data_IF_211866629434
#
_entry.id   IF_211866629434
#
_cell.length_a   1.000
_cell.length_b   1.000
_cell.length_c   1.000
_cell.angle_alpha   90.00
_cell.angle_beta   90.00
_cell.angle_gamma   90.00
#
_symmetry.space_group_name_H-M   'P 1'
#
loop_
_entity.id
_entity.type
_entity.pdbx_description
1 polymer ?
#
# COMPACT_ATOMS: atom_id res chain seq x y z
N UNK A 1 -77.85 53.50 20.45
CA UNK A 1 -76.54 52.91 19.78
C UNK A 1 -75.35 52.33 20.57
N UNK A 2 -75.34 51.20 20.58
CA UNK A 2 -74.47 50.33 21.36
C UNK A 2 -73.12 50.12 20.45
N UNK A 3 -72.32 50.25 21.01
CA UNK A 3 -70.85 50.18 20.64
C UNK A 3 -70.00 49.17 21.52
N UNK A 4 -70.13 47.88 20.46
CA UNK A 4 -69.54 46.52 21.18
C UNK A 4 -67.73 46.67 20.46
N UNK A 5 -67.47 46.88 21.31
CA UNK A 5 -65.35 47.15 21.45
C UNK A 5 -65.45 45.39 21.52
N UNK A 6 -65.15 44.69 20.08
CA UNK A 6 -64.05 43.33 20.84
C UNK A 6 -62.74 43.35 20.92
N UNK A 7 -62.80 43.04 22.47
CA UNK A 7 -61.72 43.09 23.18
C UNK A 7 -60.46 41.79 22.53
N UNK A 8 -60.11 41.49 21.81
CA UNK A 8 -58.72 40.18 21.80
C UNK A 8 -58.09 39.99 22.71
N UNK A 9 -58.16 39.12 23.75
CA UNK A 9 -57.60 38.30 24.85
C UNK A 9 -56.27 37.97 24.55
N UNK A 10 -55.52 38.88 25.21
CA UNK A 10 -53.58 38.21 25.10
C UNK A 10 -53.04 36.52 24.92
N UNK A 11 -54.34 35.74 25.41
CA UNK A 11 -54.13 34.10 25.42
C UNK A 11 -53.71 33.73 24.46
N UNK A 12 -54.39 34.39 23.00
CA UNK A 12 -53.98 33.80 21.76
C UNK A 12 -52.67 34.09 21.50
N UNK A 13 -52.06 34.78 21.90
CA UNK A 13 -50.66 34.94 21.01
C UNK A 13 -49.91 34.61 21.67
N UNK A 14 -49.83 33.93 23.45
CA UNK A 14 -48.87 32.86 24.22
C UNK A 14 -48.76 31.10 23.42
N UNK A 15 -50.48 31.40 22.85
CA UNK A 15 -50.48 29.98 22.38
C UNK A 15 -49.47 30.01 20.97
N UNK A 16 -49.35 30.77 20.44
CA UNK A 16 -48.40 30.65 18.66
C UNK A 16 -46.99 31.07 19.15
N UNK A 17 -46.53 31.79 19.96
CA UNK A 17 -45.32 31.87 20.48
C UNK A 17 -44.84 30.58 21.00
N UNK A 18 -45.39 29.71 21.67
CA UNK A 18 -45.64 28.23 22.53
C UNK A 18 -45.10 27.31 21.40
N UNK A 19 -45.59 27.25 19.89
CA UNK A 19 -45.53 26.54 19.31
C UNK A 19 -44.66 26.87 17.94
N UNK A 20 -43.97 27.91 18.01
CA UNK A 20 -42.48 28.19 17.03
C UNK A 20 -41.41 27.80 17.97
N UNK A 21 -41.67 27.54 19.40
CA UNK A 21 -39.98 27.48 20.27
C UNK A 21 -39.88 25.66 20.30
N UNK A 22 -40.70 24.94 19.48
CA UNK A 22 -41.19 23.67 19.30
C UNK A 22 -39.85 23.08 18.11
N UNK A 23 -40.06 24.16 16.90
CA UNK A 23 -39.09 24.08 16.02
C UNK A 23 -37.13 23.69 16.29
N UNK A 24 -37.19 23.10 17.36
CA UNK A 24 -35.92 23.23 17.66
C UNK A 24 -35.19 21.92 17.03
N UNK A 25 -33.73 22.68 16.22
CA UNK A 25 -32.81 22.03 15.53
C UNK A 25 -32.53 21.00 16.05
N UNK A 26 -33.43 19.55 15.94
CA UNK A 26 -33.36 18.06 15.91
C UNK A 26 -32.14 18.06 14.94
N UNK A 27 -31.06 17.50 14.87
CA UNK A 27 -29.86 17.22 14.38
C UNK A 27 -30.83 15.63 13.73
N UNK A 28 -31.12 15.21 12.46
CA UNK A 28 -31.09 14.45 11.85
C UNK A 28 -30.71 13.15 12.86
N UNK A 29 -31.13 12.24 13.68
CA UNK A 29 -30.69 10.80 14.00
C UNK A 29 -30.07 10.13 13.27
N UNK A 30 -28.81 10.34 13.20
CA UNK A 30 -28.40 9.41 12.47
C UNK A 30 -27.80 7.70 12.81
N UNK A 31 -28.61 6.96 12.95
CA UNK A 31 -28.13 5.67 13.32
C UNK A 31 -26.30 5.18 13.98
N UNK A 32 -26.07 5.67 12.56
CA UNK A 32 -24.38 5.31 11.93
C UNK A 32 -23.60 6.28 12.34
N UNK A 33 -24.15 7.64 13.19
CA UNK A 33 -22.98 8.37 13.97
C UNK A 33 -22.83 7.47 15.72
N UNK A 34 -24.03 6.81 15.95
CA UNK A 34 -23.83 6.02 17.38
C UNK A 34 -23.41 4.39 16.80
N UNK A 35 -23.08 3.72 15.99
CA UNK A 35 -22.97 2.92 15.92
C UNK A 35 -21.03 2.57 16.03
N UNK A 36 -20.72 1.41 17.02
CA UNK A 36 -19.36 1.28 17.43
C UNK A 36 -18.55 1.06 16.26
N UNK A 37 -17.36 2.15 16.09
CA UNK A 37 -16.36 2.05 15.12
C UNK A 37 -15.94 0.41 14.73
N UNK A 38 -15.99 -0.14 13.20
CA UNK A 38 -15.78 -1.13 13.61
C UNK A 38 -13.90 -1.02 12.94
N UNK A 39 -13.36 -1.70 13.66
CA UNK A 39 -12.24 -2.02 14.16
C UNK A 39 -11.74 -3.20 14.14
N UNK A 40 -9.69 -3.30 13.78
CA UNK A 40 -9.16 -4.65 13.61
C UNK A 40 -7.89 -4.29 13.82
N UNK A 41 -7.40 -5.43 14.69
CA UNK A 41 -6.04 -5.27 15.44
C UNK A 41 -5.93 -3.82 16.54
N UNK A 42 -7.89 -3.25 16.93
CA UNK A 42 -7.57 -1.97 17.59
C UNK A 42 -7.32 -0.97 16.69
N UNK A 43 -7.35 -0.85 15.70
CA UNK A 43 -7.44 -0.12 14.53
C UNK A 43 -8.86 0.45 13.84
N UNK A 44 -9.06 1.81 13.67
CA UNK A 44 -10.46 1.94 13.06
C UNK A 44 -10.22 2.42 11.79
N UNK A 45 -8.77 2.81 11.15
CA UNK A 45 -8.18 3.37 9.50
C UNK A 45 -6.83 2.92 9.78
N UNK A 46 -6.60 2.38 8.23
CA UNK A 46 -5.02 2.26 7.75
C UNK A 46 -4.08 2.92 8.69
N UNK A 47 -3.93 4.08 8.51
CA UNK A 47 -2.75 5.24 8.89
C UNK A 47 -2.85 4.73 10.23
N UNK A 48 -3.55 4.38 10.93
CA UNK A 48 -3.41 4.46 12.11
C UNK A 48 -2.03 3.18 12.28
N UNK A 49 -2.60 2.04 11.39
CA UNK A 49 -1.26 1.00 12.12
C UNK A 49 0.06 1.28 11.96
N UNK A 50 0.81 1.17 12.91
CA UNK A 50 2.05 1.17 13.32
C UNK A 50 2.47 2.78 12.63
N UNK A 51 1.69 3.56 12.86
CA UNK A 51 2.04 4.70 12.27
C UNK A 51 3.48 5.77 12.37
N UNK A 52 3.61 5.32 13.59
CA UNK A 52 5.08 6.11 13.76
C UNK A 52 6.10 5.13 13.46
N UNK A 53 5.76 4.16 12.62
CA UNK A 53 6.72 3.44 12.33
C UNK A 53 6.93 3.31 10.55
N UNK A 54 5.55 4.34 10.12
CA UNK A 54 5.47 4.24 8.58
C UNK A 54 6.83 5.30 8.12
N UNK A 55 7.72 4.88 7.14
CA UNK A 55 8.58 5.69 6.83
C UNK A 55 8.10 5.92 5.11
N UNK A 56 7.07 5.74 4.24
CA UNK A 56 6.83 5.72 2.81
C UNK A 56 5.55 5.37 2.85
N UNK A 57 4.44 6.26 1.83
CA UNK A 57 3.02 5.81 2.02
C UNK A 57 2.61 6.50 0.45
N UNK A 58 2.54 5.27 -0.53
CA UNK A 58 1.69 5.72 -1.88
C UNK A 58 0.43 5.62 -2.15
N UNK A 59 -0.37 6.55 -1.67
CA UNK A 59 -1.64 5.87 -1.53
C UNK A 59 -2.21 5.86 -3.36
N UNK A 60 -1.34 6.88 -4.07
CA UNK A 60 -2.09 6.72 -5.39
C UNK A 60 -3.50 7.50 -5.82
N UNK A 61 -3.63 8.40 -5.05
CA UNK A 61 -4.81 8.79 -4.96
C UNK A 61 -4.92 9.99 -6.42
N UNK A 62 -4.47 9.50 -7.43
CA UNK A 62 -4.71 10.82 -8.85
C UNK A 62 -3.28 11.51 -8.27
N UNK A 63 -2.10 10.84 -8.04
CA UNK A 63 -0.68 11.50 -8.18
C UNK A 63 0.20 10.04 -7.50
N UNK A 64 1.84 10.77 -7.68
CA UNK A 64 2.73 9.18 -7.22
C UNK A 64 3.80 10.04 -6.10
N UNK A 65 2.45 10.99 -5.18
CA UNK A 65 3.14 11.39 -3.73
C UNK A 65 3.59 10.83 -2.44
N UNK A 66 4.45 10.24 -2.29
CA UNK A 66 4.83 9.57 -0.87
C UNK A 66 4.37 10.76 0.31
N UNK A 67 3.01 10.22 1.00
CA UNK A 67 2.44 11.20 2.22
C UNK A 67 3.38 11.32 3.16
N UNK A 68 4.46 10.42 3.63
CA UNK A 68 5.11 10.37 4.83
C UNK A 68 5.94 11.74 4.55
N UNK A 69 6.93 11.82 3.16
CA UNK A 69 7.77 12.95 3.06
C UNK A 69 7.47 14.01 2.27
N UNK A 70 6.46 13.77 1.61
CA UNK A 70 5.83 14.74 0.71
C UNK A 70 6.38 15.13 -0.61
N UNK A 71 7.74 13.94 -1.17
CA UNK A 71 8.40 13.68 -2.56
C UNK A 71 7.23 13.05 -3.00
N UNK A 72 7.28 13.69 -4.55
CA UNK A 72 6.70 12.89 -5.57
C UNK A 72 7.72 12.10 -6.07
N UNK A 73 7.28 10.85 -6.44
CA UNK A 73 7.73 9.72 -7.67
C UNK A 73 7.78 10.73 -9.24
N UNK A 74 9.06 10.32 -10.09
CA UNK A 74 9.01 10.52 -11.49
C UNK A 74 7.79 9.33 -12.05
N UNK A 75 7.14 10.19 -12.86
CA UNK A 75 6.01 9.48 -13.72
C UNK A 75 7.18 9.22 -14.98
N UNK A 76 6.75 7.91 -15.45
CA UNK A 76 7.50 7.29 -16.87
C UNK A 76 5.86 6.41 -17.32
N UNK A 77 5.39 7.19 -17.75
CA UNK A 77 3.85 6.82 -18.38
C UNK A 77 3.57 6.05 -17.73
N UNK A 78 2.49 5.87 -16.51
CA UNK A 78 1.29 5.69 -15.63
C UNK A 78 0.81 6.18 -15.26
N UNK A 79 -0.55 5.90 -15.78
CA UNK A 79 -2.10 6.81 -15.27
C UNK A 79 -2.54 6.75 -14.08
N UNK A 80 -3.92 6.88 -14.10
CA UNK A 80 -4.73 6.59 -12.75
C UNK A 80 -6.11 5.48 -13.16
N UNK A 81 -6.20 4.60 -12.40
CA UNK A 81 -7.47 3.84 -12.87
C UNK A 81 -7.90 3.19 -11.51
N UNK A 82 -9.43 2.84 -11.05
CA UNK A 82 -10.06 2.19 -9.81
C UNK A 82 -8.83 1.30 -9.11
N UNK A 83 -8.77 2.15 -8.00
CA UNK A 83 -7.85 1.13 -6.81
C UNK A 83 -8.86 0.23 -6.12
N UNK A 84 -8.03 -0.18 -4.99
CA UNK A 84 -8.74 -0.86 -4.11
C UNK A 84 -9.00 0.20 -3.26
N UNK A 85 -8.65 1.32 -2.78
CA UNK A 85 -9.10 2.33 -1.97
C UNK A 85 -8.78 3.39 -2.88
N UNK A 86 -10.06 4.23 -3.25
CA UNK A 86 -10.35 5.31 -4.33
C UNK A 86 -9.10 5.36 -5.34
N UNK A 87 -8.47 5.88 -5.62
CA UNK A 87 -7.40 5.68 -7.57
C UNK A 87 -6.31 5.03 -6.97
N UNK A 88 -5.40 4.57 -7.74
CA UNK A 88 -4.61 3.31 -7.91
C UNK A 88 -3.62 4.07 -9.34
N UNK A 89 -2.23 3.58 -9.08
CA UNK A 89 -1.33 3.89 -10.12
C UNK A 89 -1.84 2.63 -11.31
N UNK A 90 -2.26 2.55 -11.91
CA UNK A 90 -2.07 2.02 -13.41
C UNK A 90 -0.86 1.77 -14.37
N UNK A 91 -0.45 0.82 -14.15
CA UNK A 91 0.82 0.58 -15.03
C UNK A 91 0.51 -0.74 -16.37
N UNK A 92 1.92 -0.70 -17.11
CA UNK A 92 1.70 -0.65 -18.43
C UNK A 92 2.91 -1.36 -19.01
N UNK A 93 2.95 -1.95 -20.15
CA UNK A 93 3.87 -2.30 -20.77
C UNK A 93 5.11 -0.82 -21.01
N UNK A 94 5.94 -1.09 -20.73
CA UNK A 94 7.01 0.28 -20.69
C UNK A 94 6.79 1.69 -19.66
N UNK A 95 5.63 1.67 -18.78
CA UNK A 95 5.36 2.10 -17.91
C UNK A 95 5.69 1.98 -16.64
N UNK A 96 6.56 3.19 -15.47
CA UNK A 96 6.78 2.28 -14.32
C UNK A 96 6.65 4.20 -13.87
N UNK A 97 7.12 4.31 -12.41
CA UNK A 97 7.15 5.17 -11.67
C UNK A 97 8.26 4.89 -10.65
N UNK A 98 9.27 5.70 -10.32
CA UNK A 98 10.53 6.26 -10.06
C UNK A 98 10.75 7.01 -8.82
N UNK A 99 10.93 6.50 -7.77
CA UNK A 99 11.34 7.45 -6.28
C UNK A 99 12.51 7.54 -5.41
N UNK A 100 13.18 8.72 -5.47
CA UNK A 100 14.51 8.52 -4.83
C UNK A 100 14.02 8.40 -3.38
N UNK A 101 14.49 7.51 -2.26
CA UNK A 101 14.02 6.89 -1.60
C UNK A 101 14.68 8.10 -0.19
N UNK A 102 13.91 8.62 0.74
CA UNK A 102 14.46 9.22 1.59
C UNK A 102 15.46 8.25 2.55
N UNK A 103 16.30 9.02 3.34
CA UNK A 103 17.32 8.61 4.47
C UNK A 103 16.96 7.46 5.60
N UNK A 104 15.14 7.53 5.78
CA UNK A 104 15.09 6.98 6.57
C UNK A 104 14.48 5.21 5.90
N UNK A 105 14.32 5.55 4.74
CA UNK A 105 14.71 4.31 3.74
C UNK A 105 15.29 3.31 3.69
N UNK A 106 16.66 3.99 3.83
CA UNK A 106 18.24 3.83 3.28
C UNK A 106 18.82 3.67 4.62
N UNK A 107 18.12 3.60 5.56
CA UNK A 107 18.49 3.00 7.13
C UNK A 107 18.30 2.15 8.03
N UNK A 108 17.15 1.69 7.18
CA UNK A 108 16.07 0.41 7.46
C UNK A 108 17.05 -0.58 8.17
N UNK A 109 16.69 -0.90 9.04
CA UNK A 109 17.33 -2.32 9.49
C UNK A 109 16.35 -3.46 10.27
N UNK A 110 15.32 -3.32 10.20
CA UNK A 110 13.60 -4.20 10.13
C UNK A 110 13.39 -3.39 9.13
N UNK A 111 12.07 -4.32 8.59
CA UNK A 111 11.28 -3.54 7.39
C UNK A 111 9.99 -3.81 7.51
N UNK A 112 8.81 -3.41 6.72
CA UNK A 112 8.08 -4.39 5.95
C UNK A 112 7.38 -3.59 4.98
N UNK A 113 6.94 -4.22 3.78
CA UNK A 113 7.11 -3.53 2.89
C UNK A 113 5.46 -4.47 2.14
N UNK A 114 4.52 -3.50 2.28
CA UNK A 114 2.98 -3.92 1.88
C UNK A 114 2.50 -2.83 0.92
N UNK A 115 2.04 -4.22 -0.14
CA UNK A 115 0.90 -2.91 -1.37
C UNK A 115 -0.25 -3.76 -1.97
N UNK A 116 -0.53 -3.14 -2.41
CA UNK A 116 -1.99 -4.10 -3.14
C UNK A 116 -1.66 -4.27 -4.64
N UNK A 117 -2.02 -5.28 -5.48
CA UNK A 117 -1.90 -5.51 -7.04
C UNK A 117 -3.13 -6.20 -7.41
N UNK A 118 -3.37 -6.07 -8.55
CA UNK A 118 -4.18 -6.26 -9.51
C UNK A 118 -3.77 -5.87 -11.10
N UNK A 119 -3.17 -7.92 -11.26
CA UNK A 119 -2.56 -7.53 -12.67
C UNK A 119 -2.98 -9.09 -13.09
N UNK A 120 -3.00 -9.11 -14.44
CA UNK A 120 -3.37 -10.32 -15.59
C UNK A 120 -1.98 -11.14 -15.44
N UNK A 121 -2.44 -12.46 -15.98
CA UNK A 121 -1.17 -13.30 -16.53
C UNK A 121 -0.28 -12.21 -17.35
N UNK A 122 0.75 -12.66 -16.92
CA UNK A 122 1.85 -12.21 -18.25
C UNK A 122 2.78 -12.94 -18.84
N UNK A 123 2.43 -13.54 -20.06
CA UNK A 123 2.86 -14.64 -20.69
C UNK A 123 4.53 -14.15 -21.30
N UNK A 124 4.75 -12.51 -21.12
CA UNK A 124 6.18 -12.43 -21.30
C UNK A 124 7.15 -12.83 -20.34
N UNK A 125 6.89 -12.84 -19.28
CA UNK A 125 7.80 -13.05 -18.23
C UNK A 125 7.39 -12.52 -16.62
N UNK A 126 8.56 -12.50 -15.69
CA UNK A 126 8.10 -11.68 -14.62
C UNK A 126 7.36 -10.34 -14.62
N UNK A 127 6.63 -10.73 -13.85
CA UNK A 127 6.28 -9.44 -13.18
C UNK A 127 6.53 -8.86 -12.05
N UNK A 128 7.61 -7.50 -11.92
CA UNK A 128 7.96 -6.53 -10.43
C UNK A 128 7.75 -5.30 -9.81
N UNK A 129 6.38 -5.99 -9.10
CA UNK A 129 5.88 -4.39 -8.78
C UNK A 129 6.55 -3.28 -7.96
N UNK A 130 8.32 -3.89 -7.34
CA UNK A 130 8.86 -3.07 -6.44
C UNK A 130 10.35 -3.80 -6.35
N UNK A 131 11.06 -2.98 -6.89
CA UNK A 131 12.52 -3.37 -7.37
C UNK A 131 13.49 -1.38 -6.29
N UNK A 132 13.65 -2.17 -5.71
CA UNK A 132 15.16 -0.75 -5.27
C UNK A 132 16.56 -1.45 -5.94
N UNK A 133 16.97 -0.57 -6.36
CA UNK A 133 17.76 -0.29 -7.30
C UNK A 133 19.17 -0.32 -7.24
N UNK A 134 19.98 -1.45 -7.61
CA UNK A 134 21.70 -1.51 -6.97
C UNK A 134 22.24 -1.35 -8.80
N UNK A 135 23.13 0.20 -9.40
CA UNK A 135 23.68 0.20 -10.41
C UNK A 135 24.43 -0.62 -10.67
N UNK A 136 24.96 -1.57 -9.68
CA UNK A 136 26.39 -2.29 -10.29
C UNK A 136 25.93 -3.57 -9.99
N UNK A 137 24.56 -4.19 -9.89
CA UNK A 137 23.88 -5.65 -9.85
C UNK A 137 23.17 -6.06 -11.15
N UNK A 138 23.10 -6.57 -11.31
CA UNK A 138 22.06 -7.27 -12.27
C UNK A 138 20.58 -7.58 -11.61
N UNK A 139 20.59 -7.72 -10.49
CA UNK A 139 19.49 -8.09 -9.54
C UNK A 139 19.42 -6.45 -8.72
N UNK A 140 18.34 -6.13 -8.05
CA UNK A 140 18.09 -4.48 -7.41
C UNK A 140 18.87 -5.15 -5.91
N UNK A 141 18.93 -4.08 -5.01
CA UNK A 141 19.01 -4.36 -3.83
C UNK A 141 17.98 -5.22 -3.00
N UNK A 142 16.85 -4.73 -3.43
CA UNK A 142 15.61 -5.65 -3.20
C UNK A 142 14.96 -5.89 -4.24
N UNK A 143 14.07 -6.95 -4.83
CA UNK A 143 13.09 -7.20 -5.96
C UNK A 143 12.22 -8.34 -5.84
N UNK A 144 10.89 -8.07 -5.50
CA UNK A 144 9.31 -8.44 -5.63
C UNK A 144 8.41 -9.10 -6.85
N UNK A 145 8.82 -9.83 -7.04
CA UNK A 145 7.78 -10.42 -7.97
C UNK A 145 7.31 -11.70 -8.56
N UNK A 146 6.34 -11.22 -9.23
CA UNK A 146 5.90 -13.10 -10.01
C UNK A 146 6.48 -13.75 -10.82
N UNK A 147 6.21 -15.02 -10.71
CA UNK A 147 7.41 -15.99 -11.13
C UNK A 147 6.47 -16.97 -11.72
N UNK A 148 6.90 -18.09 -12.77
CA UNK A 148 5.96 -18.67 -12.50
C UNK A 148 4.42 -18.63 -13.19
N UNK A 149 4.11 -17.91 -14.57
CA UNK A 149 2.87 -17.31 -15.14
C UNK A 149 2.13 -19.02 -15.79
N UNK A 150 1.97 -19.09 -14.13
CA UNK A 150 0.58 -20.41 -15.00
C UNK A 150 -0.55 -20.03 -14.13
N UNK A 151 -1.75 -19.66 -15.17
CA UNK A 151 -2.76 -19.17 -15.03
C UNK A 151 -3.93 -19.78 -13.49
N UNK A 152 -3.16 -20.66 -12.77
CA UNK A 152 -3.95 -21.27 -11.75
C UNK A 152 -3.04 -21.23 -10.67
N UNK A 153 -1.52 -20.71 -10.54
CA UNK A 153 -0.87 -20.10 -9.42
C UNK A 153 0.05 -19.51 -10.28
N UNK A 154 1.13 -18.77 -9.28
CA UNK A 154 2.33 -18.19 -9.68
C UNK A 154 2.83 -18.38 -7.95
N UNK A 155 4.27 -18.43 -8.38
CA UNK A 155 5.23 -18.08 -7.32
C UNK A 155 5.85 -16.81 -7.28
N UNK A 156 5.66 -16.39 -6.31
CA UNK A 156 6.35 -15.13 -5.76
C UNK A 156 7.58 -15.03 -5.06
N UNK A 157 8.69 -14.48 -5.66
CA UNK A 157 10.23 -14.54 -5.44
C UNK A 157 10.80 -13.11 -4.91
N UNK A 158 11.05 -13.70 -3.65
CA UNK A 158 11.89 -11.75 -3.27
C UNK A 158 13.33 -12.06 -3.39
N UNK A 159 14.04 -11.32 -3.69
CA UNK A 159 15.61 -11.25 -3.73
C UNK A 159 16.02 -9.83 -3.15
N UNK A 160 16.77 -10.36 -2.11
CA UNK A 160 17.56 -8.80 -1.25
C UNK A 160 19.14 -8.96 -0.75
N UNK A 161 19.82 -8.08 -0.80
CA UNK A 161 21.07 -7.65 -0.28
C UNK A 161 21.05 -7.52 0.86
N UNK A 162 21.87 -7.83 2.05
CA UNK A 162 21.76 -7.64 3.40
C UNK A 162 23.03 -7.43 3.51
N UNK A 163 23.54 -7.06 5.02
CA UNK A 163 24.93 -6.61 5.18
C UNK A 163 25.76 -6.28 4.52
N UNK A 164 25.37 -4.67 3.73
CA UNK A 164 26.16 -4.24 2.72
C UNK A 164 26.29 -4.78 1.77
N UNK A 165 25.69 -5.47 1.19
CA UNK A 165 25.38 -6.27 -0.01
C UNK A 165 26.77 -8.07 0.11
N UNK A 166 27.14 -7.82 1.42
CA UNK A 166 27.73 -8.92 1.83
C UNK A 166 27.08 -10.54 1.64
N UNK A 167 25.60 -10.15 1.83
CA UNK A 167 25.08 -11.24 1.70
C UNK A 167 23.86 -11.23 0.78
N UNK A 168 22.90 -12.09 0.31
CA UNK A 168 22.16 -12.56 -0.49
C UNK A 168 20.94 -13.11 0.29
N UNK A 169 19.73 -12.71 -0.18
CA UNK A 169 18.90 -14.21 -0.31
C UNK A 169 17.82 -14.34 -0.91
N UNK A 170 17.24 -15.16 -1.38
CA UNK A 170 16.07 -15.76 -2.22
C UNK A 170 15.60 -16.07 -1.77
N UNK A 171 14.15 -15.59 -1.81
CA UNK A 171 13.05 -16.42 -1.12
C UNK A 171 12.09 -16.47 -2.16
N UNK A 172 12.12 -18.36 -2.21
CA UNK A 172 11.94 -18.69 -3.46
C UNK A 172 10.17 -19.27 -3.62
N UNK A 173 9.94 -20.01 -2.00
CA UNK A 173 9.29 -21.10 -2.31
C UNK A 173 7.61 -20.62 -1.66
N UNK A 174 7.19 -19.28 -2.21
CA UNK A 174 5.83 -19.20 -1.91
C UNK A 174 5.04 -18.86 -3.06
N UNK A 175 3.67 -19.80 -3.33
CA UNK A 175 2.95 -20.24 -4.41
C UNK A 175 1.47 -19.12 -4.00
N UNK A 176 1.25 -18.74 -4.86
CA UNK A 176 -0.23 -18.23 -4.77
C UNK A 176 -1.12 -18.35 -5.71
N UNK A 177 -2.02 -19.22 -5.11
CA UNK A 177 -2.92 -19.98 -5.75
C UNK A 177 -4.02 -18.38 -6.76
N UNK A 178 -4.10 -18.76 -7.51
CA UNK A 178 -5.32 -18.19 -8.57
C UNK A 178 -4.67 -16.63 -8.68
N UNK A 179 -3.76 -16.18 -9.11
CA UNK A 179 -3.11 -14.41 -8.56
C UNK A 179 -3.56 -13.67 -9.12
N UNK A 180 -4.08 -14.26 -10.61
CA UNK A 180 -4.34 -13.07 -11.95
C UNK A 180 -5.96 -12.43 -11.84
N UNK A 181 -5.92 -10.94 -12.47
CA UNK A 181 -7.39 -10.31 -12.05
C UNK A 181 -7.95 -10.67 -10.94
N UNK A 182 -7.53 -9.97 -9.94
CA UNK A 182 -8.06 -9.59 -8.85
C UNK A 182 -7.07 -9.19 -8.08
N UNK A 183 -7.62 -8.39 -7.04
CA UNK A 183 -6.82 -7.69 -5.67
C UNK A 183 -6.13 -8.53 -5.09
N UNK A 184 -4.64 -8.23 -4.79
CA UNK A 184 -3.95 -9.06 -3.79
C UNK A 184 -3.34 -7.70 -2.91
N UNK A 185 -3.45 -8.06 -1.63
CA UNK A 185 -2.64 -7.56 -0.55
C UNK A 185 -1.24 -8.12 -0.46
N UNK A 186 -0.09 -7.64 -0.84
CA UNK A 186 1.48 -8.24 -0.32
C UNK A 186 1.70 -7.69 0.81
N UNK A 187 2.31 -8.55 1.63
CA UNK A 187 3.08 -7.94 2.62
C UNK A 187 4.48 -9.09 3.14
N UNK A 188 5.20 -8.07 2.80
CA UNK A 188 6.87 -8.59 3.43
C UNK A 188 7.46 -8.08 4.32
N UNK A 189 7.51 -8.78 6.26
CA UNK A 189 7.82 -8.43 6.90
C UNK A 189 9.63 -8.82 6.84
N UNK A 190 10.46 -8.05 7.77
CA UNK A 190 11.82 -8.69 8.29
C UNK A 190 12.70 -8.04 9.00
N UNK A 191 12.54 -8.68 10.27
CA UNK A 191 12.80 -9.10 11.61
C UNK A 191 14.18 -9.23 11.54
N UNK A 192 15.80 -8.01 11.99
CA UNK A 192 17.06 -7.96 12.03
C UNK A 192 17.31 -8.79 12.99
N UNK A 193 15.99 -8.98 13.79
CA UNK A 193 16.94 -9.21 15.41
C UNK A 193 16.37 -10.63 15.65
N UNK A 194 16.02 -11.15 14.68
CA UNK A 194 15.42 -12.88 14.20
C UNK A 194 16.23 -13.18 13.03
N UNK A 195 16.49 -12.37 12.48
CA UNK A 195 16.90 -12.33 10.87
C UNK A 195 16.18 -13.07 10.42
N UNK A 196 14.50 -13.48 10.56
CA UNK A 196 13.67 -13.62 10.06
C UNK A 196 12.90 -13.06 8.98
N UNK A 197 12.78 -13.79 8.01
CA UNK A 197 11.37 -12.92 6.77
C UNK A 197 10.02 -13.68 6.96
N UNK A 198 9.00 -13.03 6.73
CA UNK A 198 7.33 -13.35 6.86
C UNK A 198 6.54 -12.88 5.44
N UNK A 199 6.11 -14.13 4.68
CA UNK A 199 5.23 -13.23 4.17
C UNK A 199 4.16 -13.51 3.84
N UNK A 200 3.08 -12.59 3.55
CA UNK A 200 1.74 -12.42 3.57
C UNK A 200 1.12 -12.25 2.20
N UNK A 201 -0.10 -13.10 2.25
CA UNK A 201 -0.99 -12.44 1.17
C UNK A 201 -2.46 -12.42 1.58
N UNK A 202 -3.08 -11.42 1.48
CA UNK A 202 -4.30 -11.13 2.29
C UNK A 202 -4.49 -11.40 3.37
N UNK A 203 -3.27 -10.70 3.89
CA UNK A 203 -3.34 -10.46 5.62
C UNK A 203 -3.15 -11.98 6.11
N UNK A 204 -2.81 -12.66 5.75
CA UNK A 204 -2.54 -14.65 5.95
C UNK A 204 -0.95 -14.98 5.49
N UNK A 205 -0.26 -15.65 6.61
CA UNK A 205 0.72 -15.83 6.85
C UNK A 205 0.71 -16.68 5.38
N UNK A 206 1.81 -16.78 4.63
CA UNK A 206 2.14 -17.62 3.47
C UNK A 206 3.41 -18.77 3.89
N UNK A 207 4.48 -18.15 4.34
CA UNK A 207 5.98 -18.49 4.81
C UNK A 207 6.32 -17.79 5.55
N UNK A 208 7.64 -18.49 6.38
CA UNK A 208 8.53 -17.88 6.66
C UNK A 208 9.96 -18.33 6.31
N UNK A 209 11.21 -17.46 6.27
CA UNK A 209 12.56 -17.94 6.30
C UNK A 209 13.45 -17.53 7.28
N UNK A 210 14.71 -18.16 7.73
CA UNK A 210 15.33 -17.17 8.75
C UNK A 210 16.98 -17.35 7.76
N UNK A 211 17.51 -16.23 7.94
CA UNK A 211 18.73 -16.07 7.17
C UNK A 211 19.57 -15.71 7.69
N UNK A 212 20.33 -16.52 8.43
CA UNK A 212 21.13 -16.46 9.84
C UNK A 212 22.69 -15.76 9.40
N UNK A 213 22.82 -14.45 9.70
CA UNK A 213 24.08 -13.92 9.16
C UNK A 213 23.06 -12.84 8.11
N UNK A 214 21.61 -12.22 7.97
CA UNK A 214 21.77 -11.56 6.70
C UNK A 214 21.66 -10.30 7.32
N UNK A 215 21.64 -9.70 8.56
CA UNK A 215 22.04 -8.34 8.82
C UNK A 215 20.87 -7.17 8.54
N UNK A 216 21.24 -6.14 8.19
CA UNK A 216 20.60 -4.93 7.90
C UNK A 216 20.31 -5.06 6.28
N UNK A 217 19.06 -4.98 5.55
CA UNK A 217 18.80 -4.78 4.16
C UNK A 217 19.50 -3.43 3.89
N UNK A 218 20.50 -4.07 2.41
CA UNK A 218 21.54 -2.98 1.86
C UNK A 218 20.69 -2.19 0.85
N UNK A 219 20.18 -0.94 1.85
CA UNK A 219 19.27 0.34 1.16
C UNK A 219 20.40 1.76 1.35
N UNK A 220 21.63 1.62 2.60
CA UNK A 220 22.19 2.59 2.36
C UNK A 220 22.65 3.37 1.33
N UNK A 221 22.91 2.54 0.05
CA UNK A 221 23.44 3.23 -1.68
C UNK A 221 22.16 3.02 -2.56
N UNK A 222 21.16 2.86 -2.33
CA UNK A 222 19.82 2.75 -3.31
C UNK A 222 19.41 4.19 -3.68
N UNK A 223 19.73 4.34 -5.13
CA UNK A 223 19.80 5.62 -5.66
C UNK A 223 18.49 5.81 -5.94
N UNK A 224 17.31 4.77 -6.16
CA UNK A 224 16.12 4.50 -6.50
C UNK A 224 14.82 3.39 -5.88
N UNK A 225 13.65 3.85 -6.14
CA UNK A 225 13.21 2.66 -5.81
C UNK A 225 12.01 2.46 -7.31
N UNK A 226 12.15 1.42 -8.15
CA UNK A 226 10.99 1.38 -9.25
C UNK A 226 9.78 0.64 -8.79
N UNK A 227 8.69 1.30 -9.44
CA UNK A 227 7.79 0.60 -8.92
C UNK A 227 7.19 0.19 -10.83
N UNK A 228 6.64 -1.00 -10.50
CA UNK A 228 5.99 -1.49 -11.56
C UNK A 228 6.71 -2.15 -13.09
N UNK A 229 8.10 -2.33 -12.38
CA UNK A 229 8.61 -3.22 -13.14
C UNK A 229 10.37 -3.32 -12.56
N UNK A 230 10.93 -4.19 -13.31
CA UNK A 230 12.67 -4.66 -12.66
C UNK A 230 13.81 -3.19 -12.95
N UNK A 231 14.34 -2.88 -11.82
CA UNK A 231 15.75 -2.34 -12.59
C UNK A 231 16.12 -2.26 -13.90
N UNK A 232 16.49 -3.16 -14.92
CA UNK A 232 17.13 -4.05 -15.51
C UNK A 232 15.58 -3.33 -17.04
N UNK A 233 14.39 -3.51 -16.70
CA UNK A 233 13.44 -3.31 -17.65
C UNK A 233 13.05 -1.28 -17.89
N UNK A 234 13.57 -1.12 -16.97
CA UNK A 234 13.41 0.70 -17.23
C UNK A 234 14.34 1.18 -18.35
N UNK A 235 13.74 2.51 -18.88
CA UNK A 235 14.52 2.87 -20.44
C UNK A 235 14.57 4.52 -19.88
N UNK A 236 16.05 4.62 -19.71
CA UNK A 236 17.26 3.29 -19.88
C UNK A 236 17.29 2.69 -18.53
N UNK A 237 18.43 1.34 -18.87
CA UNK A 237 17.96 0.41 -17.82
C UNK A 237 18.58 1.11 -16.46
N UNK A 238 18.17 1.12 -15.34
CA UNK A 238 19.34 1.58 -13.91
C UNK A 238 20.18 1.20 -13.37
N UNK A 239 20.59 0.29 -14.46
CA UNK A 239 21.74 -0.72 -13.77
C UNK A 239 22.90 -1.02 -14.89
N UNK A 240 24.35 -1.07 -14.67
CA UNK A 240 24.97 -1.32 -15.61
C UNK A 240 25.54 -2.91 -16.20
N UNK A 241 24.91 -3.76 -15.12
CA UNK A 241 25.25 -5.33 -15.02
C UNK A 241 24.84 -5.95 -16.22
N UNK A 242 23.23 -5.46 -16.69
CA UNK A 242 22.76 -6.13 -17.93
C UNK A 242 21.70 -4.78 -18.79
N UNK A 243 21.26 -5.42 -20.21
CA UNK A 243 20.56 -4.74 -20.45
C UNK A 243 19.30 -5.06 -20.39
N UNK A 244 18.08 -4.92 -21.03
CA UNK A 244 17.01 -5.12 -21.11
C UNK A 244 16.70 -6.83 -21.14
N UNK A 245 15.93 -7.59 -20.60
CA UNK A 245 15.75 -9.43 -20.49
C UNK A 245 14.57 -9.04 -21.00
N UNK A 246 14.36 -10.69 -22.05
CA UNK A 246 12.98 -11.10 -22.92
C UNK A 246 12.02 -11.90 -21.81
N UNK A 247 12.20 -12.55 -20.54
CA UNK A 247 11.90 -13.19 -20.09
C UNK A 247 11.74 -12.38 -18.38
N UNK A 248 11.37 -11.04 -18.67
CA UNK A 248 11.03 -9.82 -17.73
C UNK A 248 9.94 -8.97 -18.38
N UNK A 249 9.18 -8.85 -17.61
CA UNK A 249 8.13 -7.50 -18.31
C UNK A 249 7.65 -6.49 -16.70
N UNK A 250 6.80 -5.64 -17.43
CA UNK A 250 6.30 -5.04 -16.51
C UNK A 250 4.57 -5.30 -15.11
N UNK A 251 4.44 -5.02 -14.92
CA UNK A 251 3.05 -5.07 -14.14
C UNK A 251 2.51 -4.67 -15.75
N UNK A 252 1.15 -5.43 -15.69
CA UNK A 252 0.35 -5.08 -16.36
C UNK A 252 -0.94 -4.78 -16.26
N UNK A 253 -1.61 -3.96 -14.87
CA UNK A 253 -2.61 -3.67 -13.66
C UNK A 253 -2.32 -2.35 -12.89
N UNK A 254 -2.57 -2.84 -11.88
CA UNK A 254 -2.85 -1.59 -10.70
C UNK A 254 -2.69 -1.81 -9.43
N UNK A 255 -1.43 -1.08 -9.16
CA UNK A 255 -0.96 -0.87 -7.82
C UNK A 255 -1.49 -0.05 -6.82
N UNK A 256 -1.86 -0.21 -5.52
CA UNK A 256 -2.17 0.51 -4.51
C UNK A 256 -1.76 0.55 -3.76
N UNK A 257 -1.86 1.40 -2.62
CA UNK A 257 -1.11 1.73 -1.05
C UNK A 257 -0.01 0.83 -0.78
N UNK A 258 1.48 1.20 -1.24
CA UNK A 258 2.43 1.01 -1.19
C UNK A 258 2.81 1.70 0.38
N UNK A 259 2.98 1.38 1.06
CA UNK A 259 3.38 1.56 2.37
C UNK A 259 4.97 0.93 2.75
N UNK A 260 5.80 1.56 3.46
CA UNK A 260 7.32 1.11 3.78
C UNK A 260 7.41 1.44 5.14
N UNK A 261 7.71 0.37 6.04
CA UNK A 261 7.60 0.66 7.64
C UNK A 261 9.38 0.33 7.96
N UNK A 262 9.93 0.93 8.53
CA UNK A 262 11.12 0.93 9.51
C UNK A 262 10.50 -0.22 10.65
N UNK A 263 10.04 -1.26 10.08
CA UNK A 263 9.72 -2.52 11.67
C UNK A 263 9.05 -3.25 11.03
N UNK A 264 9.38 -4.63 11.15
CA UNK A 264 8.41 -5.83 10.81
C UNK A 264 7.04 -5.74 11.43
N UNK A 265 6.46 -5.77 10.78
CA UNK A 265 4.75 -5.56 11.14
C UNK A 265 4.31 -6.60 12.05
N UNK A 266 3.45 -7.03 12.98
CA UNK A 266 3.22 -8.57 13.28
C UNK A 266 1.99 -8.86 12.69
N UNK A 267 1.94 -10.54 12.39
CA UNK A 267 0.66 -10.94 11.73
C UNK A 267 -0.66 -10.52 12.12
N UNK A 268 -1.02 -10.25 13.40
CA UNK A 268 -2.24 -9.57 13.73
C UNK A 268 -2.24 -7.34 13.24
N UNK A 269 -0.76 -6.82 12.89
CA UNK A 269 -0.71 -5.50 12.35
C UNK A 269 -1.39 -5.69 10.66
N UNK A 270 -0.21 -6.92 9.91
CA UNK A 270 -0.70 -6.96 8.76
C UNK A 270 -2.15 -7.13 8.29
N UNK A 271 -2.69 -8.38 9.19
CA UNK A 271 -4.23 -8.70 9.16
C UNK A 271 -5.15 -7.28 9.25
N UNK A 272 -4.64 -6.20 10.46
CA UNK A 272 -5.93 -5.29 10.26
C UNK A 272 -5.66 -4.51 9.12
N UNK A 273 -4.33 -3.77 8.58
CA UNK A 273 -3.85 -3.27 7.34
C UNK A 273 -4.58 -3.95 6.28
N UNK A 274 -4.72 -5.04 5.46
CA UNK A 274 -5.58 -5.74 4.92
C UNK A 274 -6.78 -5.59 4.96
N UNK A 275 -7.35 -5.54 5.84
CA UNK A 275 -8.94 -5.85 6.04
C UNK A 275 -9.59 -4.19 6.29
N UNK A 276 -8.93 -3.24 6.97
CA UNK A 276 -8.89 -1.93 6.71
C UNK A 276 -9.09 -1.31 5.18
N UNK A 277 -7.88 -1.49 4.47
CA UNK A 277 -7.66 -1.31 3.44
C UNK A 277 -8.92 -1.83 2.23
N UNK A 278 -9.28 -2.83 2.60
CA UNK A 278 -10.31 -3.67 1.92
C UNK A 278 -11.42 -3.38 2.09
N UNK A 279 -11.92 -2.60 2.85
CA UNK A 279 -12.80 -1.53 3.26
C UNK A 279 -12.75 -0.46 3.10
N UNK A 280 -11.61 0.52 2.15
CA UNK A 280 -10.87 0.94 2.13
C UNK A 280 -11.46 2.52 2.80
N UNK A 281 -10.68 2.26 4.29
CA UNK A 281 -10.66 2.36 5.64
C UNK A 281 -9.14 3.15 5.58
#
# INVERSE_FOLDING_TARGET
>A
MYNNKLTIKPAIFLVAAFTLAMVSCQKKFDPKSYAPKQTFGGYAASNEVAASDLVAHFAFEGNLVDSVSNTAATNNGTSNSPGIKGQGMQVGEGNYAVFTPTDAIKNLQSMTIAYWVNTPINTKGIQTPVSFVNPDQFWGNMDMFFDGQASDKSVFKMHLFGNGGANEAWLAAWSIASPWDKWLHLALTYDMTSEKFAFYVNGTLVGTSTQAGFGAPNFATVPAIVMGTAQFQTNPTMTSATDHQDWASFVLGVMDELRIYKKALTADDVKALYNLENLGK
#
